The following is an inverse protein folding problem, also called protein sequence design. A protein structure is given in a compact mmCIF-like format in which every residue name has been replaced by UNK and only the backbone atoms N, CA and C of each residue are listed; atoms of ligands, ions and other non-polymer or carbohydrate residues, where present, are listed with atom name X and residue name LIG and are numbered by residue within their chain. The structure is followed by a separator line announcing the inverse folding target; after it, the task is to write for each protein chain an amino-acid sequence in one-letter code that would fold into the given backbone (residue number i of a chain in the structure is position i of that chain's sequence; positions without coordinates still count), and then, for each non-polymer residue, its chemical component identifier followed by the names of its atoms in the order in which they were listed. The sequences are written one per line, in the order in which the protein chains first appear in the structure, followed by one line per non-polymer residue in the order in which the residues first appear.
data_IF_789519691547
#
_entry.id   IF_789519691547
#
_cell.length_a   1.000
_cell.length_b   1.000
_cell.length_c   1.000
_cell.angle_alpha   90.00
_cell.angle_beta   90.00
_cell.angle_gamma   90.00
#
_symmetry.space_group_name_H-M   'P 1'
#
loop_
_entity.id
_entity.type
_entity.pdbx_description
1 polymer ?
#
# COMPACT_ATOMS: atom_id res chain seq x y z
N UNK A 1 -36.01 -12.95 3.85
CA UNK A 1 -35.17 -13.04 5.55
C UNK A 1 -35.81 -14.33 6.28
N UNK A 2 -34.14 -15.36 5.98
CA UNK A 2 -34.45 -16.95 6.97
C UNK A 2 -33.33 -16.56 7.63
N UNK A 3 -33.39 -16.03 8.85
CA UNK A 3 -32.50 -16.65 9.98
C UNK A 3 -31.98 -18.15 9.94
N UNK A 4 -30.91 -18.66 9.42
CA UNK A 4 -30.85 -20.01 9.42
C UNK A 4 -30.23 -20.70 10.81
N UNK A 5 -30.58 -20.89 11.66
CA UNK A 5 -30.34 -21.63 12.57
C UNK A 5 -29.49 -22.49 12.32
N UNK A 6 -27.99 -21.79 12.48
CA UNK A 6 -27.04 -22.72 12.78
C UNK A 6 -26.78 -23.96 13.90
N UNK A 7 -28.01 -25.21 14.05
CA UNK A 7 -27.77 -25.75 14.92
C UNK A 7 -26.59 -26.73 14.37
N UNK A 8 -25.82 -27.07 14.82
CA UNK A 8 -24.26 -27.69 14.85
C UNK A 8 -24.78 -29.05 14.63
N UNK A 9 -26.03 -29.55 13.82
CA UNK A 9 -26.18 -30.65 13.54
C UNK A 9 -26.44 -30.86 11.83
N UNK A 10 -25.96 -30.32 10.91
CA UNK A 10 -25.83 -30.70 9.80
C UNK A 10 -24.55 -30.94 9.21
N UNK A 11 -24.48 -32.00 9.47
CA UNK A 11 -23.15 -32.71 9.19
C UNK A 11 -22.92 -33.21 7.21
N UNK A 12 -22.86 -32.53 6.80
CA UNK A 12 -22.17 -33.13 5.38
C UNK A 12 -20.70 -33.48 5.57
N UNK A 13 -21.01 -35.07 5.79
CA UNK A 13 -20.11 -35.73 5.94
C UNK A 13 -19.76 -36.68 7.28
N UNK A 14 -19.76 -38.32 6.94
CA UNK A 14 -19.76 -38.89 8.28
C UNK A 14 -18.96 -38.84 8.85
N UNK A 15 -19.10 -37.76 9.65
CA UNK A 15 -17.80 -37.30 11.27
C UNK A 15 -18.91 -37.14 12.28
N UNK A 16 -19.21 -38.32 13.21
CA UNK A 16 -19.59 -38.61 13.89
C UNK A 16 -19.07 -37.75 15.21
N UNK A 17 -19.72 -36.42 15.99
CA UNK A 17 -18.73 -35.94 16.84
C UNK A 17 -18.96 -36.50 18.60
N UNK A 18 -17.81 -36.41 18.60
CA UNK A 18 -17.43 -37.05 20.11
C UNK A 18 -18.25 -36.75 20.89
N UNK A 19 -18.92 -37.71 22.00
CA UNK A 19 -20.37 -37.30 22.81
C UNK A 19 -19.41 -36.87 24.16
N UNK A 20 -18.53 -35.99 24.49
CA UNK A 20 -18.16 -35.46 25.83
C UNK A 20 -18.98 -35.31 26.83
N UNK A 21 -18.57 -35.79 27.84
CA UNK A 21 -19.65 -35.78 29.29
C UNK A 21 -20.48 -34.79 29.49
N UNK A 22 -21.06 -34.40 30.17
CA UNK A 22 -22.25 -33.26 30.65
C UNK A 22 -21.37 -32.33 30.98
N UNK A 23 -19.97 -32.34 31.65
CA UNK A 23 -19.71 -31.13 31.93
C UNK A 23 -17.93 -30.90 31.14
N UNK A 24 -17.78 -31.56 29.73
CA UNK A 24 -16.72 -31.49 29.26
C UNK A 24 -16.35 -30.89 28.21
N UNK A 25 -15.82 -29.88 27.80
CA UNK A 25 -15.81 -28.91 26.33
C UNK A 25 -16.18 -29.46 25.55
N UNK A 26 -17.25 -29.42 24.29
CA UNK A 26 -17.47 -29.92 23.46
C UNK A 26 -16.45 -29.41 21.62
N UNK A 27 -16.32 -30.79 20.83
CA UNK A 27 -15.16 -30.43 20.04
C UNK A 27 -15.31 -29.29 18.73
N UNK A 28 -16.31 -28.26 18.95
CA UNK A 28 -16.10 -27.52 18.29
C UNK A 28 -16.13 -25.79 18.51
N UNK A 29 -15.20 -25.20 17.53
CA UNK A 29 -14.88 -23.73 17.40
C UNK A 29 -15.19 -22.99 16.34
N UNK A 30 -16.08 -21.96 16.88
CA UNK A 30 -16.15 -20.48 15.74
C UNK A 30 -15.21 -19.42 16.15
N UNK A 31 -14.73 -19.46 14.39
CA UNK A 31 -13.42 -18.48 14.39
C UNK A 31 -14.42 -16.98 13.55
N UNK A 32 -14.12 -16.00 14.09
CA UNK A 32 -14.91 -14.50 13.40
C UNK A 32 -13.92 -14.13 13.02
N UNK A 33 -14.14 -13.62 11.79
CA UNK A 33 -12.49 -13.44 10.72
C UNK A 33 -11.91 -13.90 9.80
N UNK A 34 -12.25 -14.09 8.47
CA UNK A 34 -11.40 -15.06 7.36
C UNK A 34 -9.89 -14.01 6.90
N UNK A 35 -9.60 -13.25 8.06
CA UNK A 35 -7.97 -12.71 7.75
C UNK A 35 -7.20 -13.91 7.86
N UNK A 36 -5.64 -13.64 7.59
CA UNK A 36 -4.75 -14.67 7.80
C UNK A 36 -4.31 -15.10 8.96
N UNK A 37 -4.70 -14.12 10.34
CA UNK A 37 -4.44 -15.34 11.59
C UNK A 37 -5.98 -15.54 11.72
N UNK A 38 -6.63 -15.21 11.20
CA UNK A 38 -8.40 -16.67 11.90
C UNK A 38 -7.96 -18.28 10.66
N UNK A 39 -7.47 -17.70 9.65
CA UNK A 39 -7.05 -18.39 8.43
C UNK A 39 -6.19 -19.83 9.42
N UNK A 40 -5.00 -19.20 9.80
CA UNK A 40 -4.05 -20.34 10.55
C UNK A 40 -4.72 -20.70 11.89
N UNK A 41 -5.46 -19.76 12.47
CA UNK A 41 -6.25 -20.25 13.42
C UNK A 41 -7.06 -21.24 13.53
N UNK A 42 -7.61 -21.65 12.51
CA UNK A 42 -8.64 -22.39 11.69
C UNK A 42 -8.25 -23.54 11.65
N UNK A 43 -7.02 -23.38 10.64
CA UNK A 43 -5.57 -24.86 10.49
C UNK A 43 -5.19 -25.47 11.46
N UNK A 44 -4.68 -24.55 12.51
CA UNK A 44 -4.09 -24.96 13.78
C UNK A 44 -5.16 -26.11 14.40
N UNK A 45 -6.28 -24.92 14.56
CA UNK A 45 -7.68 -26.43 15.52
C UNK A 45 -7.95 -27.14 14.60
N UNK A 46 -7.87 -27.07 13.87
CA UNK A 46 -8.36 -28.34 12.54
C UNK A 46 -7.36 -29.13 12.94
N UNK A 47 -6.29 -29.29 12.44
CA UNK A 47 -4.93 -30.25 12.79
C UNK A 47 -5.39 -30.36 14.52
N UNK A 48 -5.54 -29.76 15.76
CA UNK A 48 -5.71 -30.54 16.74
C UNK A 48 -7.58 -31.32 16.68
N UNK A 49 -8.11 -31.66 16.04
CA UNK A 49 -8.80 -32.45 16.24
C UNK A 49 -10.00 -31.66 16.27
N UNK A 50 -10.60 -30.19 16.31
CA UNK A 50 -11.85 -29.53 16.53
C UNK A 50 -12.18 -29.35 14.91
N UNK A 51 -13.72 -29.42 15.42
CA UNK A 51 -14.39 -28.83 13.92
C UNK A 51 -14.23 -27.44 13.86
N UNK A 52 -14.01 -27.01 13.04
CA UNK A 52 -14.21 -25.05 13.34
C UNK A 52 -15.17 -24.91 12.07
N UNK A 53 -15.67 -23.53 12.35
CA UNK A 53 -16.44 -22.87 11.69
C UNK A 53 -15.82 -21.31 11.46
N UNK A 54 -15.28 -21.47 10.09
CA UNK A 54 -15.24 -20.24 10.05
C UNK A 54 -16.00 -19.18 9.35
N UNK A 55 -16.28 -17.58 10.22
CA UNK A 55 -17.67 -16.56 9.82
C UNK A 55 -16.41 -15.72 9.36
N UNK A 56 -16.90 -15.16 8.17
CA UNK A 56 -15.95 -13.94 7.38
C UNK A 56 -17.62 -13.60 6.71
N UNK A 57 -16.99 -12.36 7.28
CA UNK A 57 -17.95 -11.02 6.68
C UNK A 57 -18.31 -11.00 5.33
N UNK A 58 -16.93 -11.10 4.51
CA UNK A 58 -16.87 -10.67 2.98
C UNK A 58 -17.35 -12.14 2.06
N UNK A 59 -16.98 -11.59 1.50
CA UNK A 59 -17.35 -12.85 -0.11
C UNK A 59 -16.17 -13.66 -0.28
N UNK A 60 -14.77 -13.52 0.33
CA UNK A 60 -13.78 -14.25 0.56
C UNK A 60 -12.89 -14.12 1.54
N UNK A 61 -12.37 -14.78 1.85
CA UNK A 61 -11.34 -14.80 3.15
C UNK A 61 -9.70 -14.81 2.52
N UNK A 62 -8.65 -14.34 3.20
CA UNK A 62 -7.93 -13.64 2.90
C UNK A 62 -7.73 -12.26 3.65
N UNK A 63 -8.63 -11.96 3.94
CA UNK A 63 -8.59 -10.24 4.80
C UNK A 63 -7.71 -9.29 3.63
N UNK A 64 -7.06 -8.30 4.60
CA UNK A 64 -6.26 -7.10 3.88
C UNK A 64 -4.97 -7.77 3.71
N UNK A 65 -4.69 -8.93 4.03
CA UNK A 65 -3.13 -9.55 3.77
C UNK A 65 -3.07 -9.68 1.88
N UNK A 66 -4.54 -10.12 1.58
CA UNK A 66 -5.07 -10.79 0.21
C UNK A 66 -4.83 -9.35 -0.96
N UNK A 67 -4.73 -7.91 -0.39
CA UNK A 67 -4.91 -6.71 -0.76
C UNK A 67 -3.35 -6.47 -0.97
N UNK A 68 -2.22 -6.75 -0.56
CA UNK A 68 -1.22 -6.19 -0.39
C UNK A 68 -0.52 -6.96 -1.63
N UNK A 69 0.57 -6.14 -2.12
CA UNK A 69 0.94 -6.72 -3.61
C UNK A 69 2.85 -7.68 -2.73
N UNK A 70 2.85 -6.68 -2.03
CA UNK A 70 3.90 -6.65 -0.92
C UNK A 70 3.92 -6.79 0.79
N UNK A 71 4.48 -8.12 1.01
CA UNK A 71 4.60 -7.75 2.70
C UNK A 71 5.93 -7.57 3.31
N UNK A 72 5.64 -6.51 4.27
CA UNK A 72 6.69 -5.96 5.22
C UNK A 72 7.09 -6.86 6.19
N UNK A 73 8.27 -7.27 6.79
CA UNK A 73 9.65 -6.50 6.20
C UNK A 73 10.24 -7.24 5.17
N UNK A 74 9.91 -8.39 4.57
CA UNK A 74 10.91 -9.30 3.74
C UNK A 74 10.73 -9.21 2.29
N UNK A 75 9.08 -8.15 1.52
CA UNK A 75 8.77 -7.72 0.76
C UNK A 75 8.48 -8.84 -0.16
N UNK A 76 8.30 -9.82 0.56
CA UNK A 76 7.25 -11.27 -0.24
C UNK A 76 5.97 -10.74 -1.25
N UNK A 77 5.98 -11.18 -1.73
CA UNK A 77 4.97 -11.52 -2.44
C UNK A 77 3.14 -11.81 -1.61
N UNK A 78 2.57 -10.88 -1.44
CA UNK A 78 1.49 -11.41 -0.21
C UNK A 78 0.79 -12.94 -0.55
N UNK A 79 0.44 -12.30 -1.71
CA UNK A 79 -0.21 -13.99 -2.51
C UNK A 79 0.35 -15.20 -2.09
N UNK A 80 1.73 -15.28 -2.88
CA UNK A 80 2.64 -16.58 -2.93
C UNK A 80 2.43 -17.00 -0.97
N UNK A 81 2.65 -15.94 -0.22
CA UNK A 81 2.41 -16.45 1.48
C UNK A 81 0.74 -17.15 1.77
N UNK A 82 -0.05 -16.48 1.28
CA UNK A 82 -1.52 -16.74 1.74
C UNK A 82 -1.99 -17.52 0.98
N UNK A 83 -1.99 -17.84 -0.35
CA UNK A 83 -2.37 -18.45 -1.31
C UNK A 83 -2.46 -20.26 -0.38
N UNK A 84 -1.39 -20.84 0.22
CA UNK A 84 -1.10 -22.24 0.40
C UNK A 84 -2.35 -22.53 1.48
N UNK A 85 -1.98 -21.61 2.33
CA UNK A 85 -3.04 -21.06 3.27
C UNK A 85 -4.74 -21.12 2.89
N UNK A 86 -4.96 -20.32 2.19
CA UNK A 86 -6.61 -20.17 1.64
C UNK A 86 -6.55 -21.80 0.78
N UNK A 87 -5.92 -22.26 0.27
CA UNK A 87 -6.68 -23.74 -0.21
C UNK A 87 -6.51 -24.62 0.63
N UNK A 88 -5.59 -24.35 1.68
CA UNK A 88 -5.37 -25.43 2.71
C UNK A 88 -6.67 -25.33 3.09
N UNK A 89 -7.19 -24.14 4.37
CA UNK A 89 -8.62 -24.39 4.75
C UNK A 89 -10.05 -24.73 4.13
N UNK A 90 -9.49 -24.16 2.58
CA UNK A 90 -10.96 -24.15 2.11
C UNK A 90 -11.01 -26.19 1.75
N UNK A 91 -9.80 -26.55 1.78
CA UNK A 91 -10.34 -28.70 1.42
C UNK A 91 -10.14 -28.94 2.39
N UNK A 92 -10.04 -28.05 3.61
CA UNK A 92 -9.65 -28.91 4.60
C UNK A 92 -11.39 -29.35 5.79
N UNK A 93 -12.01 -30.64 5.37
CA UNK A 93 -13.35 -31.31 5.86
C UNK A 93 -13.31 -31.05 7.21
N UNK A 94 -12.50 -30.35 7.89
CA UNK A 94 -13.31 -30.09 9.95
C UNK A 94 -13.41 -28.90 9.64
N UNK A 95 -13.32 -27.81 8.70
CA UNK A 95 -13.63 -26.47 8.67
C UNK A 95 -14.68 -26.24 7.71
N UNK A 96 -15.42 -25.47 8.36
CA UNK A 96 -16.36 -24.86 7.84
C UNK A 96 -16.65 -23.80 7.15
N UNK A 97 -16.69 -22.62 5.82
CA UNK A 97 -15.83 -21.68 5.63
C UNK A 97 -17.56 -21.11 5.65
N UNK A 98 -17.91 -20.02 6.70
CA UNK A 98 -18.72 -19.26 6.03
C UNK A 98 -19.11 -17.82 5.88
N UNK A 99 -18.83 -17.50 4.31
CA UNK A 99 -18.49 -16.41 3.40
C UNK A 99 -19.84 -15.58 3.64
N UNK A 100 -19.77 -14.23 3.39
CA UNK A 100 -21.06 -13.29 3.72
C UNK A 100 -21.75 -13.82 4.84
N UNK A 101 -20.98 -13.76 5.90
CA UNK A 101 -21.65 -14.10 6.92
C UNK A 101 -21.34 -13.53 8.61
N UNK A 102 -21.99 -13.19 9.24
CA UNK A 102 -21.50 -12.18 10.49
C UNK A 102 -22.19 -13.09 12.13
N UNK A 103 -21.77 -13.06 13.23
CA UNK A 103 -22.25 -13.34 14.15
C UNK A 103 -23.32 -12.47 14.36
N UNK A 104 -24.52 -12.62 14.80
CA UNK A 104 -25.78 -11.95 15.34
C UNK A 104 -25.65 -12.07 16.61
N UNK A 105 -25.65 -13.19 17.47
CA UNK A 105 -26.01 -13.23 19.05
C UNK A 105 -24.98 -14.59 18.98
N UNK A 106 -24.49 -14.28 20.73
CA UNK A 106 -24.40 -15.44 21.13
C UNK A 106 -24.58 -15.89 23.06
N UNK A 107 -25.67 -17.13 23.09
CA UNK A 107 -25.99 -17.56 24.05
C UNK A 107 -24.92 -18.48 24.35
N UNK A 108 -25.19 -18.63 25.88
CA UNK A 108 -24.17 -19.68 26.33
C UNK A 108 -23.25 -19.25 26.96
N UNK A 109 -22.81 -19.68 28.17
CA UNK A 109 -21.33 -20.02 28.74
C UNK A 109 -19.68 -20.34 27.84
N UNK A 110 -18.65 -20.09 28.13
CA UNK A 110 -17.77 -20.32 27.39
C UNK A 110 -17.39 -21.54 27.48
N UNK A 111 -17.00 -21.99 26.38
CA UNK A 111 -16.95 -23.92 25.91
C UNK A 111 -18.08 -24.74 25.83
N UNK A 112 -19.44 -23.73 26.07
CA UNK A 112 -20.84 -23.72 25.63
C UNK A 112 -21.89 -22.98 25.37
N UNK A 113 -21.41 -21.98 23.97
CA UNK A 113 -22.58 -21.41 23.94
C UNK A 113 -22.79 -21.77 22.29
N UNK A 114 -24.24 -21.16 22.07
CA UNK A 114 -24.81 -21.48 20.69
C UNK A 114 -24.70 -19.85 20.05
N UNK A 115 -24.10 -19.74 18.61
CA UNK A 115 -23.99 -18.89 18.03
C UNK A 115 -24.77 -18.51 16.87
N UNK A 116 -25.92 -17.37 16.99
CA UNK A 116 -26.66 -17.33 15.56
C UNK A 116 -26.16 -16.17 14.84
N UNK A 117 -25.62 -17.23 13.53
CA UNK A 117 -25.04 -16.36 12.28
C UNK A 117 -25.86 -15.95 11.26
N UNK A 118 -26.00 -14.67 10.71
CA UNK A 118 -26.53 -13.88 10.20
C UNK A 118 -25.59 -14.28 8.56
N UNK A 119 -26.50 -14.83 7.84
CA UNK A 119 -25.86 -14.94 6.39
C UNK A 119 -26.35 -14.09 5.29
N UNK A 120 -25.45 -13.15 4.62
CA UNK A 120 -26.25 -12.13 3.60
C UNK A 120 -26.75 -13.23 2.42
N UNK A 121 -27.25 -12.92 1.60
CA UNK A 121 -27.74 -13.08 0.43
C UNK A 121 -26.60 -13.06 -0.69
N UNK A 122 -25.90 -14.19 -1.66
CA UNK A 122 -24.50 -13.72 -2.25
C UNK A 122 -25.89 -14.49 -3.60
N UNK A 123 -26.98 -13.64 -4.18
CA UNK A 123 -27.46 -13.58 -5.30
C UNK A 123 -26.77 -15.09 -6.24
N UNK A 124 -26.58 -15.92 -5.32
CA UNK A 124 -25.91 -17.07 -6.33
C UNK A 124 -26.32 -18.07 -5.46
N UNK A 125 -26.80 -19.41 -6.05
CA UNK A 125 -27.33 -21.13 -5.52
C UNK A 125 -25.24 -21.48 -4.91
N UNK A 126 -25.43 -21.85 -3.81
CA UNK A 126 -23.92 -22.42 -3.80
C UNK A 126 -23.75 -23.82 -4.28
N UNK A 127 -24.70 -24.69 -4.20
CA UNK A 127 -24.81 -26.27 -4.57
C UNK A 127 -24.47 -26.01 -6.32
N UNK A 128 -24.71 -25.19 -6.95
CA UNK A 128 -24.26 -25.06 -8.53
C UNK A 128 -23.74 -23.89 -8.81
N UNK A 129 -22.78 -23.60 -8.55
CA UNK A 129 -21.70 -22.51 -8.48
C UNK A 129 -20.26 -23.48 -8.87
N UNK A 130 -20.27 -23.06 -10.03
CA UNK A 130 -19.21 -23.29 -10.93
C UNK A 130 -17.85 -22.43 -11.05
N UNK A 131 -17.64 -21.20 -10.70
CA UNK A 131 -16.97 -19.95 -10.13
C UNK A 131 -16.46 -19.17 -11.83
N UNK A 132 -18.20 -20.50 -12.75
CA UNK A 132 -17.93 -19.28 -14.04
C UNK A 132 -18.21 -18.12 -14.64
N UNK A 133 -18.39 -17.16 -13.65
CA UNK A 133 -18.58 -15.48 -13.92
C UNK A 133 -20.30 -15.21 -14.24
N UNK A 134 -20.67 -16.37 -14.20
CA UNK A 134 -22.43 -15.67 -15.07
C UNK A 134 -23.10 -14.61 -14.21
N UNK A 135 -22.96 -14.87 -12.78
CA UNK A 135 -23.36 -14.45 -11.62
C UNK A 135 -23.11 -12.68 -11.67
N UNK A 136 -22.47 -11.98 -12.78
CA UNK A 136 -21.58 -10.83 -13.13
C UNK A 136 -22.37 -9.99 -14.44
N UNK A 137 -22.79 -11.06 -14.95
CA UNK A 137 -23.88 -10.40 -16.37
C UNK A 137 -25.29 -10.57 -15.94
N UNK A 138 -25.43 -10.90 -14.94
CA UNK A 138 -27.16 -10.46 -14.41
C UNK A 138 -26.59 -9.66 -13.07
N UNK A 139 -25.65 -9.50 -12.58
CA UNK A 139 -25.98 -8.19 -11.43
C UNK A 139 -26.45 -6.91 -11.59
N UNK A 140 -27.32 -6.60 -10.81
CA UNK A 140 -28.26 -5.78 -10.84
C UNK A 140 -27.40 -4.21 -10.45
N UNK A 141 -26.41 -4.25 -10.12
CA UNK A 141 -25.42 -3.51 -9.61
C UNK A 141 -24.56 -3.22 -10.92
N UNK A 142 -25.29 -2.20 -12.03
CA UNK A 142 -24.33 -2.09 -13.04
C UNK A 142 -23.11 -0.59 -12.83
N UNK A 143 -22.42 -1.06 -12.42
CA UNK A 143 -21.27 0.34 -12.40
C UNK A 143 -21.04 0.76 -13.46
N UNK A 144 -21.94 2.07 -13.96
CA UNK A 144 -21.49 2.66 -15.04
C UNK A 144 -20.40 3.69 -14.56
N UNK A 145 -19.33 3.25 -15.44
CA UNK A 145 -18.21 4.37 -15.87
C UNK A 145 -18.36 5.25 -15.75
N UNK A 146 -18.39 6.46 -14.95
CA UNK A 146 -18.46 8.15 -15.25
C UNK A 146 -17.55 8.18 -16.09
N UNK A 147 -17.44 8.63 -17.58
CA UNK A 147 -16.51 9.21 -17.72
C UNK A 147 -15.74 9.99 -17.90
N UNK A 148 -14.75 10.04 -17.83
CA UNK A 148 -13.49 11.20 -17.14
C UNK A 148 -13.78 12.43 -18.02
N UNK A 149 -13.81 13.58 -17.61
CA UNK A 149 -14.18 14.78 -19.11
C UNK A 149 -12.47 15.01 -19.20
N UNK A 150 -12.61 15.42 -20.43
CA UNK A 150 -11.53 15.35 -21.40
C UNK A 150 -10.73 16.41 -19.93
N UNK A 151 -9.45 15.85 -19.99
CA UNK A 151 -8.29 16.29 -19.44
C UNK A 151 -8.20 18.25 -19.88
N UNK A 152 -8.04 19.24 -19.20
CA UNK A 152 -8.06 20.43 -19.39
C UNK A 152 -6.84 20.81 -18.85
N UNK A 153 -5.69 21.91 -19.24
CA UNK A 153 -4.85 22.51 -18.39
C UNK A 153 -5.58 23.57 -17.36
N UNK A 154 -5.17 23.33 -16.35
CA UNK A 154 -5.39 24.18 -15.36
C UNK A 154 -4.83 25.42 -14.96
N UNK A 155 -3.31 25.37 -15.98
CA UNK A 155 -2.42 26.66 -15.91
C UNK A 155 -1.85 27.00 -17.16
N UNK A 156 -1.92 27.87 -17.72
CA UNK A 156 -1.69 28.51 -18.97
C UNK A 156 0.16 28.66 -18.99
N UNK A 157 0.67 27.43 -19.69
CA UNK A 157 2.05 27.65 -20.53
C UNK A 157 2.73 28.72 -20.69
N UNK A 158 4.01 29.47 -20.65
CA UNK A 158 3.76 30.52 -21.08
C UNK A 158 4.50 29.92 -22.77
N UNK A 159 4.82 31.25 -23.68
CA UNK A 159 5.55 30.75 -25.14
C UNK A 159 6.83 29.69 -25.16
N UNK A 160 7.70 30.41 -24.64
CA UNK A 160 8.88 29.90 -23.97
C UNK A 160 9.24 28.74 -23.53
N UNK A 161 7.94 28.34 -22.69
CA UNK A 161 7.57 26.89 -22.48
C UNK A 161 7.45 26.17 -23.42
N UNK A 162 6.58 26.62 -23.81
CA UNK A 162 6.21 25.71 -25.21
C UNK A 162 7.07 25.46 -26.46
N UNK A 163 8.49 26.52 -26.66
CA UNK A 163 9.01 26.41 -27.53
C UNK A 163 9.85 25.16 -27.34
N UNK A 164 10.33 24.98 -26.13
CA UNK A 164 11.43 24.46 -25.23
C UNK A 164 11.14 22.68 -25.23
N UNK A 165 9.50 22.61 -25.18
CA UNK A 165 9.33 21.46 -25.24
C UNK A 165 8.92 20.42 -26.89
N UNK A 166 8.58 21.04 -27.59
CA UNK A 166 8.68 20.83 -28.63
C UNK A 166 9.98 19.64 -28.89
N UNK A 167 10.92 20.14 -28.94
CA UNK A 167 11.80 19.19 -29.82
C UNK A 167 12.05 18.11 -28.97
N UNK A 168 11.51 17.94 -27.84
CA UNK A 168 11.67 16.88 -26.40
C UNK A 168 10.40 15.50 -27.36
N UNK A 169 9.31 16.45 -27.69
CA UNK A 169 8.33 14.93 -28.50
C UNK A 169 8.83 14.86 -29.45
N UNK A 170 9.47 15.84 -30.20
CA UNK A 170 9.65 15.16 -31.48
C UNK A 170 10.83 14.28 -31.87
N UNK A 171 11.43 14.36 -30.85
CA UNK A 171 12.59 12.76 -30.23
C UNK A 171 12.05 11.29 -30.21
N UNK A 172 10.93 11.85 -28.94
CA UNK A 172 10.50 10.57 -28.81
C UNK A 172 8.28 9.77 -29.27
N UNK A 173 8.46 10.48 -30.31
CA UNK A 173 7.44 10.25 -31.49
C UNK A 173 7.33 8.64 -31.73
N UNK A 174 8.50 8.36 -32.11
CA UNK A 174 8.43 7.02 -32.47
C UNK A 174 8.53 6.22 -31.68
N UNK A 175 8.76 6.03 -30.10
CA UNK A 175 8.98 5.02 -29.31
C UNK A 175 8.05 4.18 -28.17
N UNK A 176 7.75 3.34 -28.18
CA UNK A 176 6.77 2.28 -27.57
C UNK A 176 6.79 2.88 -25.75
N UNK A 177 6.31 3.81 -25.49
CA UNK A 177 5.54 4.19 -23.93
C UNK A 177 7.48 5.44 -23.44
N UNK A 178 6.76 6.51 -24.39
CA UNK A 178 7.76 7.81 -24.74
C UNK A 178 8.11 8.49 -23.06
N UNK A 179 6.64 8.51 -22.19
CA UNK A 179 6.41 8.80 -20.58
C UNK A 179 7.78 8.92 -20.17
N UNK A 180 8.48 7.42 -19.99
CA UNK A 180 9.44 7.61 -19.39
C UNK A 180 10.65 8.97 -19.10
N UNK A 181 10.91 8.59 -20.81
CA UNK A 181 11.94 9.23 -21.91
C UNK A 181 11.87 10.64 -21.44
N UNK A 182 10.53 11.30 -21.74
CA UNK A 182 9.77 12.14 -22.00
C UNK A 182 10.08 13.09 -20.32
N UNK A 183 10.16 12.55 -19.50
CA UNK A 183 10.29 13.12 -17.93
C UNK A 183 11.36 13.03 -17.54
N UNK A 184 12.34 12.75 -17.84
CA UNK A 184 13.82 12.54 -17.87
C UNK A 184 14.60 13.80 -18.77
N UNK A 185 13.82 13.30 -19.69
CA UNK A 185 14.68 15.14 -20.89
C UNK A 185 14.05 16.31 -20.30
N UNK A 186 12.85 16.13 -20.02
CA UNK A 186 12.17 17.60 -19.03
C UNK A 186 13.04 17.62 -17.59
N UNK A 187 13.35 16.76 -17.00
CA UNK A 187 13.78 16.81 -15.43
C UNK A 187 15.34 17.41 -15.38
N UNK A 188 15.77 16.64 -17.27
CA UNK A 188 17.27 17.65 -16.95
C UNK A 188 17.47 18.90 -17.55
N UNK A 189 16.49 19.58 -18.18
CA UNK A 189 16.14 20.46 -19.06
C UNK A 189 16.01 21.59 -18.33
N UNK A 190 14.98 21.19 -17.44
CA UNK A 190 14.25 22.34 -16.32
C UNK A 190 14.76 22.17 -14.98
N UNK A 191 15.98 21.01 -14.54
CA UNK A 191 15.73 20.50 -13.43
C UNK A 191 14.10 20.06 -12.54
N UNK A 192 13.57 20.63 -12.74
CA UNK A 192 12.36 19.62 -12.04
C UNK A 192 11.55 20.02 -13.26
N UNK A 193 9.99 18.82 -12.91
CA UNK A 193 8.50 18.92 -13.46
C UNK A 193 7.53 19.76 -13.11
N UNK A 194 7.66 21.37 -13.86
CA UNK A 194 6.77 22.24 -13.49
C UNK A 194 4.74 21.46 -14.27
N UNK A 195 3.97 21.85 -13.20
CA UNK A 195 3.00 21.66 -13.88
C UNK A 195 2.70 21.70 -15.10
N UNK A 196 2.53 22.85 -15.37
CA UNK A 196 2.20 23.21 -16.90
C UNK A 196 2.97 22.45 -18.04
N UNK A 197 3.63 22.13 -17.60
CA UNK A 197 4.69 21.39 -18.66
C UNK A 197 3.73 19.64 -18.45
N UNK A 198 3.42 19.29 -17.28
CA UNK A 198 3.27 17.51 -17.02
C UNK A 198 1.46 17.82 -18.08
N UNK A 199 1.34 19.35 -17.77
CA UNK A 199 -0.67 19.00 -17.95
C UNK A 199 -0.56 19.20 -19.79
N UNK A 200 1.02 19.83 -20.30
CA UNK A 200 0.92 19.80 -21.89
C UNK A 200 1.29 17.88 -22.50
N UNK A 201 2.06 17.21 -21.22
CA UNK A 201 2.31 16.05 -21.65
C UNK A 201 1.23 15.39 -21.70
N UNK A 202 0.58 15.49 -20.41
CA UNK A 202 -0.70 14.76 -20.46
C UNK A 202 -2.19 14.80 -21.77
N UNK A 203 -1.91 15.80 -22.50
CA UNK A 203 -2.56 16.28 -23.47
C UNK A 203 -1.54 15.90 -24.47
N UNK A 204 -0.74 15.68 -25.04
CA UNK A 204 0.31 15.36 -26.30
C UNK A 204 -0.17 13.27 -25.90
N UNK A 205 -0.07 12.78 -25.57
CA UNK A 205 0.38 11.40 -24.88
C UNK A 205 -1.09 10.43 -24.78
N UNK A 206 -2.03 11.49 -24.16
CA UNK A 206 -3.34 11.40 -24.08
C UNK A 206 -3.19 10.24 -22.70
N UNK A 207 -2.30 10.81 -21.92
CA UNK A 207 -2.27 10.15 -21.07
C UNK A 207 -2.84 10.73 -19.18
N UNK A 208 -3.67 10.12 -18.70
CA UNK A 208 -4.40 11.36 -17.40
C UNK A 208 -3.30 11.48 -17.10
N UNK A 209 -3.04 12.94 -16.44
CA UNK A 209 -1.96 13.70 -15.41
C UNK A 209 -2.02 12.68 -14.23
N UNK A 210 -3.22 12.41 -13.81
CA UNK A 210 -3.01 11.66 -12.43
C UNK A 210 -1.70 9.75 -12.78
N UNK A 211 -1.80 9.72 -13.25
CA UNK A 211 -1.21 8.31 -14.24
C UNK A 211 0.50 9.13 -14.01
N UNK A 212 0.73 10.39 -15.03
CA UNK A 212 2.05 10.74 -15.05
C UNK A 212 2.23 11.38 -13.58
N UNK A 213 1.48 12.04 -12.78
CA UNK A 213 1.88 12.45 -10.99
C UNK A 213 2.52 10.84 -10.43
N UNK A 214 1.75 10.00 -10.87
CA UNK A 214 2.11 8.80 -10.20
C UNK A 214 3.33 7.67 -10.53
N UNK A 215 3.53 8.06 -11.76
CA UNK A 215 5.17 7.78 -12.42
C UNK A 215 5.97 9.00 -11.66
N UNK A 216 5.81 9.88 -11.90
CA UNK A 216 6.50 11.38 -11.73
C UNK A 216 6.97 10.93 -9.78
N UNK A 217 5.93 10.62 -8.94
CA UNK A 217 6.02 10.84 -7.44
C UNK A 217 6.87 9.37 -7.41
N UNK A 218 6.69 8.58 -7.73
CA UNK A 218 7.13 6.93 -7.93
C UNK A 218 8.76 6.99 -7.86
N UNK A 219 9.33 7.49 -9.28
CA UNK A 219 10.80 7.78 -9.25
C UNK A 219 11.64 8.70 -8.37
N UNK A 220 12.28 8.24 -7.46
CA UNK A 220 12.88 8.95 -6.80
C UNK A 220 13.58 10.08 -7.45
N UNK A 221 13.99 10.14 -8.97
CA UNK A 221 14.69 10.41 -9.38
C UNK A 221 14.21 12.02 -10.24
N UNK A 222 12.76 12.42 -9.87
CA UNK A 222 12.32 13.39 -10.90
C UNK A 222 12.02 14.27 -9.21
N UNK A 223 12.16 15.85 -9.61
CA UNK A 223 11.95 16.16 -8.62
C UNK A 223 10.65 17.16 -9.18
N UNK A 224 9.85 17.21 -8.12
CA UNK A 224 8.49 18.06 -8.86
C UNK A 224 8.51 19.60 -8.29
N UNK A 225 9.24 19.76 -7.55
CA UNK A 225 9.86 21.18 -7.43
C UNK A 225 10.96 21.67 -7.99
N UNK A 226 11.23 23.04 -7.92
CA UNK A 226 12.65 23.51 -7.94
C UNK A 226 13.16 23.23 -6.68
N UNK A 227 14.48 22.81 -7.45
CA UNK A 227 15.34 22.84 -6.68
C UNK A 227 16.60 23.78 -6.58
N UNK A 228 17.62 24.09 -5.04
CA UNK A 228 18.42 25.06 -5.53
C UNK A 228 19.61 24.35 -5.97
N UNK A 229 20.50 25.38 -5.59
CA UNK A 229 21.96 24.61 -6.83
C UNK A 229 22.53 23.33 -5.84
N UNK A 230 22.39 23.50 -4.66
CA UNK A 230 23.13 22.54 -3.97
C UNK A 230 21.94 21.97 -2.88
N UNK A 231 21.97 20.41 -2.87
CA UNK A 231 21.01 19.46 -2.62
C UNK A 231 21.62 19.17 -0.61
N UNK A 232 20.94 19.66 0.02
CA UNK A 232 21.43 19.14 1.56
C UNK A 232 20.43 17.67 1.36
N UNK A 233 20.95 16.64 2.25
CA UNK A 233 20.02 15.10 2.47
C UNK A 233 20.90 15.01 3.80
N UNK A 234 20.09 15.35 5.31
CA UNK A 234 20.33 14.69 6.67
C UNK A 234 19.68 13.43 6.79
N UNK A 235 20.47 12.59 7.57
CA UNK A 235 20.09 10.93 7.56
C UNK A 235 19.39 11.50 9.04
N UNK A 236 18.26 10.66 8.57
CA UNK A 236 17.04 10.99 10.30
C UNK A 236 16.95 9.39 10.27
N UNK A 237 18.01 7.77 10.05
CA UNK A 237 18.46 6.95 10.27
C UNK A 237 18.06 6.75 11.60
N UNK A 238 17.85 5.42 12.27
CA UNK A 238 17.84 4.76 14.05
C UNK A 238 19.18 5.35 14.70
N UNK A 239 20.48 5.14 13.56
CA UNK A 239 22.01 5.25 14.32
C UNK A 239 21.95 6.56 14.15
N UNK A 240 21.47 7.34 13.20
CA UNK A 240 21.65 9.19 13.01
C UNK A 240 20.74 9.81 14.19
N UNK A 241 19.77 9.15 14.20
CA UNK A 241 18.10 9.63 15.47
C UNK A 241 18.89 9.34 16.77
N UNK A 242 19.67 8.64 17.29
CA UNK A 242 19.88 8.09 18.81
C UNK A 242 21.39 9.52 19.06
N UNK A 243 21.88 9.53 18.05
CA UNK A 243 23.17 10.36 17.97
C UNK A 243 22.71 11.85 17.84
N UNK A 244 20.97 12.88 17.79
CA UNK A 244 20.89 14.22 17.80
C UNK A 244 21.29 14.65 16.24
N UNK A 245 20.47 13.42 15.34
CA UNK A 245 20.62 13.85 14.13
C UNK A 245 19.52 14.82 13.84
N UNK A 246 17.93 14.87 14.72
CA UNK A 246 17.25 15.45 14.67
C UNK A 246 17.28 16.84 15.01
N UNK A 247 18.49 17.49 16.47
CA UNK A 247 19.10 18.68 16.46
C UNK A 247 19.73 18.91 15.65
N UNK A 248 20.29 18.41 14.56
CA UNK A 248 21.65 18.99 13.62
C UNK A 248 20.16 19.59 12.21
N UNK A 249 18.91 18.62 12.46
CA UNK A 249 18.36 19.19 11.14
C UNK A 249 17.48 20.24 11.33
N UNK A 250 16.97 20.58 12.73
CA UNK A 250 16.16 21.84 13.66
C UNK A 250 17.75 22.98 13.44
N UNK A 251 18.98 22.55 13.58
CA UNK A 251 20.21 23.56 13.27
C UNK A 251 20.05 24.47 12.33
N UNK A 252 20.07 23.54 11.14
CA UNK A 252 20.19 23.69 9.54
C UNK A 252 18.57 24.35 9.00
N UNK A 253 17.66 23.80 9.50
CA UNK A 253 15.93 24.39 9.30
C UNK A 253 16.95 26.09 10.20
N UNK A 254 17.03 26.47 10.73
CA UNK A 254 16.98 27.58 11.61
C UNK A 254 18.09 28.41 10.78
N UNK A 255 19.44 28.02 10.41
CA UNK A 255 20.45 28.61 9.66
C UNK A 255 19.80 28.79 8.12
N UNK A 256 19.29 28.29 7.57
CA UNK A 256 18.54 28.51 6.24
C UNK A 256 17.14 29.00 6.16
N UNK A 257 16.65 29.15 7.52
CA UNK A 257 15.35 30.01 7.40
C UNK A 257 14.42 29.00 6.80
N UNK A 258 14.53 27.47 6.59
CA UNK A 258 13.86 26.89 5.86
C UNK A 258 13.09 25.70 6.35
N UNK A 259 11.92 24.62 6.15
CA UNK A 259 11.81 23.88 6.51
C UNK A 259 12.34 21.95 5.67
N UNK A 260 12.10 21.39 6.00
CA UNK A 260 12.51 19.96 5.65
C UNK A 260 11.65 19.50 4.42
N UNK A 261 12.22 19.43 2.89
CA UNK A 261 11.23 19.33 2.11
C UNK A 261 11.52 21.09 1.28
N UNK A 262 11.83 22.37 2.21
CA UNK A 262 11.93 22.81 1.20
C UNK A 262 13.11 23.60 0.57
N UNK A 263 13.02 24.70 -0.49
CA UNK A 263 14.22 25.33 -0.94
C UNK A 263 14.03 27.04 -0.99
N UNK A 264 15.45 27.36 -0.32
CA UNK A 264 15.59 28.73 -0.21
C UNK A 264 15.28 29.86 -1.16
N UNK A 265 15.11 30.52 -0.46
CA UNK A 265 13.95 31.90 -1.24
C UNK A 265 15.17 32.30 -2.50
N UNK A 266 16.63 32.20 -2.11
CA UNK A 266 17.69 32.83 -3.26
C UNK A 266 17.88 31.52 -4.09
N UNK A 267 17.34 30.26 -3.79
CA UNK A 267 17.36 28.92 -4.88
C UNK A 267 18.85 28.53 -4.25
N UNK A 268 19.53 28.75 -3.47
CA UNK A 268 20.76 28.16 -2.94
C UNK A 268 21.03 26.36 -2.56
N UNK A 269 20.24 26.51 -1.80
CA UNK A 269 19.82 25.57 -0.58
C UNK A 269 18.59 24.59 -0.79
N UNK A 270 18.43 22.87 -1.34
CA UNK A 270 17.48 22.51 -0.61
C UNK A 270 17.86 21.22 0.25
N UNK A 271 16.61 21.34 0.79
CA UNK A 271 17.11 20.72 2.60
C UNK A 271 16.08 19.41 2.19
N UNK A 272 16.52 18.25 2.38
CA UNK A 272 15.76 17.04 2.46
C UNK A 272 15.83 16.46 3.39
N UNK A 273 15.88 15.30 3.57
CA UNK A 273 15.60 14.25 4.86
C UNK A 273 15.52 12.78 3.92
N UNK A 274 16.58 12.06 4.04
CA UNK A 274 16.57 10.72 3.73
C UNK A 274 16.65 9.95 5.37
N UNK A 275 16.05 8.51 4.93
CA UNK A 275 16.20 7.69 5.76
C UNK A 275 17.48 7.05 6.24
N UNK A 276 18.12 6.93 5.34
CA UNK A 276 19.69 5.80 5.30
C UNK A 276 20.28 6.30 4.30
N UNK A 277 21.52 6.89 5.04
CA UNK A 277 22.70 7.17 3.65
C UNK A 277 23.89 5.68 3.77
N UNK A 278 23.79 5.02 4.52
CA UNK A 278 24.67 3.62 5.09
C UNK A 278 25.85 3.90 5.65
N UNK A 279 25.92 5.32 6.24
CA UNK A 279 27.42 5.41 7.12
C UNK A 279 27.29 5.90 8.26
N UNK A 280 26.29 4.29 9.18
CA UNK A 280 25.95 4.13 10.04
C UNK A 280 27.24 5.02 11.35
N UNK A 281 28.41 4.47 11.13
CA UNK A 281 29.79 4.33 11.60
C UNK A 281 30.27 6.00 12.15
N UNK A 282 29.55 6.82 10.94
CA UNK A 282 30.15 7.93 11.22
C UNK A 282 28.75 8.78 11.15
N UNK A 283 28.41 8.21 11.75
CA UNK A 283 26.66 9.11 12.49
C UNK A 283 27.31 10.17 13.76
N UNK A 284 26.55 11.95 13.51
CA UNK A 284 25.27 11.99 12.80
C UNK A 284 25.85 12.59 11.06
N UNK A 285 25.17 12.19 10.27
CA UNK A 285 25.74 12.15 8.93
C UNK A 285 25.22 12.84 7.98
N UNK A 286 25.59 13.96 7.34
CA UNK A 286 24.60 14.51 6.28
C UNK A 286 25.58 14.45 4.54
N UNK A 287 24.16 14.93 3.87
CA UNK A 287 25.68 14.68 2.20
C UNK A 287 24.56 15.99 1.60
N UNK A 288 25.76 16.58 0.92
CA UNK A 288 25.72 17.75 0.02
C UNK A 288 25.82 17.20 -1.17
N UNK A 289 25.23 17.39 -2.59
CA UNK A 289 25.66 16.76 -3.92
C UNK A 289 26.15 15.48 -4.06
N UNK A 290 25.97 14.57 -3.30
CA UNK A 290 26.64 13.57 -3.10
C UNK A 290 27.76 13.16 -2.37
N UNK A 291 28.31 14.16 -2.06
CA UNK A 291 29.54 14.59 -1.22
C UNK A 291 29.19 13.91 0.48
N UNK A 292 29.82 13.05 1.35
CA UNK A 292 29.35 12.56 2.72
C UNK A 292 29.86 12.95 3.52
N UNK A 293 29.39 13.97 4.62
CA UNK A 293 30.18 14.89 5.80
C UNK A 293 29.35 13.60 7.13
N UNK A 294 30.24 13.32 7.97
CA UNK A 294 30.05 12.44 9.04
C UNK A 294 30.68 12.90 10.41
N UNK A 295 30.02 12.39 11.51
CA UNK A 295 30.38 13.39 12.67
C UNK A 295 30.33 14.41 12.58
N UNK A 296 29.35 15.41 12.34
CA UNK A 296 29.37 16.18 12.34
C UNK A 296 28.36 16.72 13.95
N UNK A 297 28.92 17.86 13.95
CA UNK A 297 28.90 18.88 15.14
C UNK A 297 28.15 19.74 15.08
N UNK A 298 26.91 20.00 15.68
CA UNK A 298 26.38 21.78 15.26
C UNK A 298 27.34 23.02 14.60
N UNK A 299 28.13 23.30 15.74
CA UNK A 299 29.09 24.32 15.15
C UNK A 299 29.76 23.73 13.57
N UNK A 300 30.41 22.62 13.16
CA UNK A 300 31.12 22.65 11.90
C UNK A 300 29.53 22.91 10.69
N UNK A 301 27.92 23.09 11.05
CA UNK A 301 27.51 23.45 10.03
C UNK A 301 27.58 24.21 9.16
N UNK A 302 27.77 25.38 9.54
CA UNK A 302 28.37 26.76 8.88
C UNK A 302 29.52 26.77 8.28
N UNK A 303 30.57 26.11 8.95
CA UNK A 303 31.80 26.11 8.18
C UNK A 303 31.52 25.16 6.85
N UNK A 304 30.35 24.30 6.61
CA UNK A 304 30.41 23.11 5.63
C UNK A 304 29.65 23.87 4.43
N UNK A 305 28.36 24.97 5.26
CA UNK A 305 27.57 25.24 4.46
C UNK A 305 28.75 26.25 3.26
N UNK A 306 29.54 27.07 3.68
CA UNK A 306 30.31 28.47 3.12
C UNK A 306 31.00 27.80 2.26
N UNK A 307 31.42 26.19 2.13
CA UNK A 307 32.34 25.70 1.37
C UNK A 307 31.11 25.39 -0.15
N UNK A 308 29.72 25.57 -0.36
CA UNK A 308 29.19 25.37 -1.33
C UNK A 308 28.17 26.88 -1.45
N UNK A 309 28.89 27.74 -0.75
CA UNK A 309 28.68 29.22 -1.26
C UNK A 309 29.73 29.59 -3.14
#
# INVERSE_FOLDING_TARGET
MSADKVSAERSRGNVIPLKGGENEPYGAVLVCGGGIAGIQASLDLSASGFRVYLVEESPTIGGGMARLDKTFPTGDCATCIISPKLVECMRDLNIEVLTMSDVAALDGEAGRFHATVRRRPRSVIPEKCTGCGDCWQSCPVTNVPEPTPPFSPSQAMDAEGAARLQPIFDRHLNEPGPLLPILQDINDDWGYLPRPVLERVAGHLAVPLPEILRVASFYNAFKLEPAGRHTIEVCLGTACFVRGSGLLLEHIEQELGIRAGGTDKERRFTLNTVRCIGCCALAPAMRIDGVTFGRIRLNMVSNILERFE
#
